data_IF_056332941824
#
_entry.id   IF_056332941824
#
_cell.length_a   1.000
_cell.length_b   1.000
_cell.length_c   1.000
_cell.angle_alpha   90.00
_cell.angle_beta   90.00
_cell.angle_gamma   90.00
#
_symmetry.space_group_name_H-M   'P 1'
#
loop_
_entity.id
_entity.type
_entity.pdbx_description
1 polymer ?
#
# COMPACT_ATOMS: atom_id res chain seq x y z
N UNK A 1 3.55 0.69 -8.56
CA UNK A 1 2.27 0.07 -9.64
C UNK A 1 1.15 1.19 -9.47
N UNK A 2 1.44 1.88 -11.25
CA UNK A 2 0.10 2.92 -11.13
C UNK A 2 -0.98 2.67 -11.61
N UNK A 3 -2.11 3.17 -10.86
CA UNK A 3 -3.11 3.22 -12.05
C UNK A 3 -3.82 3.58 -13.09
N UNK A 4 -2.47 4.40 -13.98
CA UNK A 4 -2.82 4.56 -15.43
C UNK A 4 -3.69 5.41 -15.00
N UNK A 5 -4.06 6.63 -14.60
CA UNK A 5 -4.80 7.53 -14.92
C UNK A 5 -4.24 9.00 -14.71
N UNK A 6 -4.43 10.01 -15.74
CA UNK A 6 -3.54 11.46 -15.95
C UNK A 6 -3.39 11.98 -14.14
N UNK A 7 -2.78 12.59 -14.42
CA UNK A 7 -2.72 13.24 -12.83
C UNK A 7 -3.50 14.68 -12.76
N UNK A 8 -4.13 15.25 -13.91
CA UNK A 8 -5.42 16.59 -14.04
C UNK A 8 -6.51 15.64 -14.00
N UNK A 9 -6.78 14.22 -14.48
CA UNK A 9 -7.45 13.52 -14.52
C UNK A 9 -8.86 13.52 -13.30
N UNK A 10 -8.80 14.31 -12.74
CA UNK A 10 -9.54 14.12 -11.33
C UNK A 10 -11.16 13.41 -11.31
N UNK A 11 -11.75 13.32 -12.65
CA UNK A 11 -12.96 12.58 -12.61
C UNK A 11 -12.53 10.98 -12.77
N UNK A 12 -11.35 10.96 -13.65
CA UNK A 12 -10.94 9.51 -13.44
C UNK A 12 -10.48 8.89 -12.33
N UNK A 13 -9.72 9.52 -11.51
CA UNK A 13 -9.31 9.42 -9.86
C UNK A 13 -10.51 8.93 -8.85
N UNK A 14 -11.47 10.00 -9.24
CA UNK A 14 -12.81 9.67 -7.99
C UNK A 14 -13.60 8.36 -9.08
N UNK A 15 -13.68 8.05 -10.02
CA UNK A 15 -14.44 7.11 -10.04
C UNK A 15 -13.79 5.79 -9.92
N UNK A 16 -12.52 5.65 -9.97
CA UNK A 16 -11.39 5.02 -10.07
C UNK A 16 -11.66 4.37 -7.95
N UNK A 17 -11.60 5.30 -7.43
CA UNK A 17 -11.31 5.34 -5.90
C UNK A 17 -12.90 4.81 -5.39
N UNK A 18 -13.78 5.13 -6.11
CA UNK A 18 -15.21 4.21 -5.87
C UNK A 18 -15.18 3.02 -5.67
N UNK A 19 -15.01 2.74 -7.44
CA UNK A 19 -14.68 1.47 -7.54
C UNK A 19 -13.93 0.73 -6.95
N UNK A 20 -12.56 0.84 -6.49
CA UNK A 20 -11.70 0.53 -5.12
C UNK A 20 -12.85 0.31 -4.20
N UNK A 21 -13.38 1.20 -3.57
CA UNK A 21 -13.91 1.12 -2.39
C UNK A 21 -15.24 0.24 -2.34
N UNK A 22 -16.15 0.24 -3.33
CA UNK A 22 -17.32 -0.41 -3.19
C UNK A 22 -16.68 -2.22 -3.53
N UNK A 23 -15.43 -2.51 -4.02
CA UNK A 23 -15.11 -3.48 -4.24
C UNK A 23 -14.37 -4.16 -3.12
N UNK A 24 -13.61 -3.27 -2.25
CA UNK A 24 -13.20 -3.80 -0.80
C UNK A 24 -14.62 -4.12 -0.04
N UNK A 25 -15.16 -3.43 0.10
CA UNK A 25 -17.01 -3.73 0.73
C UNK A 25 -17.26 -5.06 0.28
N UNK A 26 -17.34 -4.71 -0.99
CA UNK A 26 -18.16 -6.18 -1.81
C UNK A 26 -17.24 -7.63 -1.36
N UNK A 27 -15.96 -7.47 -1.12
CA UNK A 27 -15.00 -8.92 -0.77
C UNK A 27 -14.43 -8.66 0.56
N UNK A 28 -14.99 -7.64 1.45
CA UNK A 28 -14.28 -7.79 2.84
C UNK A 28 -13.11 -7.83 2.81
N UNK A 29 -12.48 -7.17 2.23
CA UNK A 29 -11.28 -7.08 2.18
C UNK A 29 -10.29 -5.19 2.42
N UNK A 30 -8.67 -5.30 3.13
CA UNK A 30 -8.46 -4.00 3.26
C UNK A 30 -7.84 -3.91 2.23
N UNK A 31 -8.23 -2.62 1.38
CA UNK A 31 -7.09 -2.06 0.40
C UNK A 31 -6.44 -0.97 0.80
N UNK A 32 -5.25 -0.97 1.25
CA UNK A 32 -4.04 0.26 1.33
C UNK A 32 -3.69 1.08 -0.15
N UNK A 33 -4.41 2.20 -0.20
CA UNK A 33 -3.81 2.72 -1.75
C UNK A 33 -2.75 3.88 -0.84
N UNK A 34 -2.12 3.50 -1.79
CA UNK A 34 -0.80 5.10 -1.37
C UNK A 34 -0.82 6.13 -2.76
N UNK A 35 -0.96 7.36 -1.60
CA UNK A 35 -1.18 8.37 -2.59
C UNK A 35 0.16 9.62 -1.93
N UNK A 36 0.81 10.11 -3.19
CA UNK A 36 1.42 11.14 -2.65
C UNK A 36 1.08 12.54 -1.69
N UNK A 37 1.62 13.23 -1.15
CA UNK A 37 1.69 14.30 -0.47
C UNK A 37 1.76 15.74 -1.69
N UNK A 38 1.00 16.56 -1.83
CA UNK A 38 1.15 17.56 -2.16
C UNK A 38 2.46 18.18 -1.93
N UNK A 39 3.10 18.65 -2.63
CA UNK A 39 4.50 19.37 -2.99
C UNK A 39 4.44 20.86 -2.47
N UNK A 40 4.36 21.08 -0.56
CA UNK A 40 4.52 22.42 -0.12
C UNK A 40 6.21 22.80 0.08
N UNK A 41 6.15 24.03 0.24
CA UNK A 41 7.57 24.27 0.64
C UNK A 41 7.81 24.00 1.72
N UNK A 42 9.56 24.68 2.13
CA UNK A 42 10.58 24.75 2.67
C UNK A 42 10.51 23.83 4.41
N UNK A 43 9.52 24.85 4.86
CA UNK A 43 8.91 23.86 6.42
C UNK A 43 7.77 23.35 6.06
N UNK A 44 7.51 21.63 5.91
CA UNK A 44 6.53 21.62 5.60
C UNK A 44 5.96 20.68 6.84
N UNK A 45 4.59 21.58 7.61
CA UNK A 45 4.26 20.32 8.71
C UNK A 45 3.75 19.21 8.29
N UNK A 46 4.00 18.16 9.13
CA UNK A 46 3.56 17.27 9.07
C UNK A 46 2.06 16.96 8.36
N UNK A 47 1.71 16.21 7.24
CA UNK A 47 0.50 16.08 6.35
C UNK A 47 -0.42 15.55 7.09
N UNK A 48 -1.36 16.26 6.95
CA UNK A 48 -2.72 16.08 6.80
C UNK A 48 -3.64 15.42 5.95
N UNK A 49 -5.01 15.06 5.99
CA UNK A 49 -5.89 14.72 5.24
C UNK A 49 -5.52 15.58 3.82
N UNK A 50 -5.91 16.45 4.06
CA UNK A 50 -6.08 17.91 2.94
C UNK A 50 -4.60 17.81 2.29
N UNK A 51 -3.36 16.88 2.60
CA UNK A 51 -2.22 17.38 1.89
C UNK A 51 -2.35 16.24 1.03
N UNK A 52 -3.69 15.62 0.57
CA UNK A 52 -3.72 14.31 -0.40
C UNK A 52 -3.02 15.04 -1.83
N UNK A 53 -2.43 14.16 -2.72
CA UNK A 53 -2.45 15.34 -4.13
C UNK A 53 -3.27 13.85 -5.15
N UNK A 54 -4.22 15.03 -5.89
CA UNK A 54 -4.68 14.18 -6.91
C UNK A 54 -6.91 14.84 -6.36
N UNK A 55 -7.42 13.56 -6.40
CA UNK A 55 -8.93 14.04 -6.22
C UNK A 55 -9.10 13.65 -4.93
N UNK A 56 -9.83 15.19 -4.43
CA UNK A 56 -10.70 15.07 -3.10
C UNK A 56 -11.27 13.95 -2.52
N UNK A 57 -11.64 13.22 -3.46
CA UNK A 57 -12.42 11.83 -3.09
C UNK A 57 -11.71 10.58 -2.52
N UNK A 58 -10.70 10.61 -2.82
CA UNK A 58 -9.43 9.94 -2.43
C UNK A 58 -9.41 9.83 -0.70
N UNK A 59 -9.16 11.17 -0.56
CA UNK A 59 -9.30 11.75 1.09
C UNK A 59 -10.88 11.52 1.57
N UNK A 60 -11.53 11.70 0.78
CA UNK A 60 -13.16 12.24 1.32
C UNK A 60 -13.87 10.56 1.79
N UNK A 61 -13.17 9.32 0.47
CA UNK A 61 -13.96 8.21 0.80
C UNK A 61 -12.88 7.37 1.82
N UNK A 62 -11.68 7.44 2.11
CA UNK A 62 -10.86 6.72 2.60
C UNK A 62 -11.54 6.11 4.06
N UNK A 63 -11.29 4.75 4.15
CA UNK A 63 -11.72 4.65 5.88
C UNK A 63 -11.03 5.28 6.90
N UNK A 64 -9.96 5.42 6.35
CA UNK A 64 -8.16 5.72 7.43
C UNK A 64 -7.36 6.32 6.64
N UNK A 65 -6.86 7.54 7.04
CA UNK A 65 -5.59 8.26 6.30
C UNK A 65 -4.57 7.85 7.23
N UNK A 66 -3.39 7.39 6.68
CA UNK A 66 -1.85 7.37 7.31
C UNK A 66 -1.01 8.08 6.85
N UNK A 67 -0.12 9.35 7.35
CA UNK A 67 0.45 9.92 6.66
C UNK A 67 2.34 9.44 7.23
N UNK A 68 2.90 9.54 6.52
CA UNK A 68 4.13 9.63 7.32
C UNK A 68 4.91 10.58 6.56
N UNK A 69 6.11 11.22 7.60
CA UNK A 69 6.52 12.30 7.36
C UNK A 69 7.80 12.24 7.94
N UNK A 70 8.89 12.29 7.22
CA UNK A 70 10.42 12.46 7.68
C UNK A 70 11.41 13.96 8.13
N UNK A 71 11.54 14.04 9.23
CA UNK A 71 11.90 15.25 9.33
C UNK A 71 13.09 15.10 9.23
N UNK A 72 13.74 15.61 7.74
CA UNK A 72 14.68 15.81 7.48
C UNK A 72 16.39 16.78 7.60
N UNK A 73 15.29 18.12 8.38
CA UNK A 73 16.21 18.92 9.14
C UNK A 73 16.77 18.10 10.62
N UNK A 74 16.30 17.43 11.45
CA UNK A 74 16.44 16.62 12.10
C UNK A 74 17.81 15.45 11.90
N UNK A 75 17.34 14.93 10.66
CA UNK A 75 18.31 13.98 9.98
C UNK A 75 19.63 14.95 9.48
N UNK A 76 19.23 15.87 9.01
CA UNK A 76 20.92 16.36 8.65
C UNK A 76 21.49 17.21 9.87
N UNK A 77 20.71 17.07 10.91
CA UNK A 77 21.67 17.64 12.41
C UNK A 77 22.49 16.42 12.86
N UNK A 78 21.71 15.43 12.55
CA UNK A 78 22.40 13.76 13.09
C UNK A 78 23.72 13.47 12.50
N UNK A 79 23.42 13.93 11.36
CA UNK A 79 24.70 13.67 10.19
C UNK A 79 25.76 15.08 10.61
N UNK A 80 25.42 16.26 11.15
CA UNK A 80 26.43 17.02 11.04
C UNK A 80 26.85 16.98 12.36
N UNK A 81 26.35 16.61 13.35
CA UNK A 81 26.74 16.62 14.36
C UNK A 81 28.32 16.06 14.82
N UNK A 82 29.33 16.87 15.47
CA UNK A 82 30.56 16.75 15.59
C UNK A 82 30.77 15.56 17.22
N UNK A 83 29.65 16.01 18.17
CA UNK A 83 30.06 15.17 18.94
C UNK A 83 29.22 13.69 19.71
N UNK A 84 29.71 13.36 19.95
CA UNK A 84 29.00 11.76 19.92
C UNK A 84 28.62 11.47 21.14
N UNK A 85 27.93 12.86 22.11
CA UNK A 85 26.82 12.87 23.21
C UNK A 85 25.87 13.83 22.36
N UNK A 86 26.03 14.44 21.49
CA UNK A 86 24.86 15.14 21.31
C UNK A 86 24.01 14.84 19.63
N UNK A 87 25.25 13.73 19.34
CA UNK A 87 24.39 12.83 18.08
C UNK A 87 23.16 11.95 18.78
N UNK A 88 23.99 10.96 19.98
CA UNK A 88 23.21 9.93 21.13
C UNK A 88 21.76 11.21 21.31
N UNK A 89 21.82 12.51 21.95
CA UNK A 89 20.48 12.78 22.20
C UNK A 89 19.78 13.27 21.06
N UNK A 90 20.05 13.25 19.79
CA UNK A 90 19.63 13.65 18.70
C UNK A 90 18.70 12.77 17.76
N UNK A 91 19.77 11.29 17.91
CA UNK A 91 19.26 10.10 17.56
C UNK A 91 18.29 9.37 18.60
N UNK A 92 18.20 9.86 19.19
CA UNK A 92 17.12 9.48 20.76
C UNK A 92 15.86 9.82 20.08
N UNK A 93 15.61 11.36 19.59
CA UNK A 93 14.29 11.67 19.15
C UNK A 93 13.88 10.97 18.04
N UNK A 94 12.75 10.97 17.64
CA UNK A 94 12.06 10.20 16.34
C UNK A 94 12.25 11.30 15.54
N UNK A 95 13.05 10.34 13.69
CA UNK A 95 12.91 11.67 13.22
C UNK A 95 11.88 11.05 11.96
N UNK A 96 10.81 10.35 12.22
CA UNK A 96 9.75 10.00 11.61
C UNK A 96 8.30 10.49 12.43
N UNK A 97 7.38 11.36 12.00
CA UNK A 97 6.00 11.07 12.25
C UNK A 97 5.06 10.26 11.10
N UNK A 98 4.21 9.00 12.39
CA UNK A 98 3.10 8.59 11.70
C UNK A 98 2.09 9.18 12.32
N UNK A 99 1.53 9.76 10.90
CA UNK A 99 0.34 10.49 11.44
C UNK A 99 -1.46 10.10 11.21
N UNK A 100 -1.70 9.30 11.90
CA UNK A 100 -3.43 8.99 11.74
C UNK A 100 -4.06 10.39 11.59
N UNK A 101 -4.41 10.36 10.68
CA UNK A 101 -5.04 11.53 10.20
C UNK A 101 -7.01 11.41 10.01
N UNK A 102 -7.21 10.42 9.40
CA UNK A 102 -8.50 10.15 9.74
C UNK A 102 -8.39 8.57 10.13
N UNK A 103 -9.27 8.29 10.94
CA UNK A 103 -10.26 7.27 11.71
C UNK A 103 -11.64 6.67 11.37
N UNK A 104 -11.98 6.59 10.88
CA UNK A 104 -13.77 6.24 10.31
C UNK A 104 -14.24 4.93 11.60
N UNK A 105 -13.64 4.12 12.11
CA UNK A 105 -14.10 2.56 12.73
C UNK A 105 -13.34 2.89 13.72
N UNK A 106 -12.47 3.47 14.71
CA UNK A 106 -11.32 3.52 15.98
C UNK A 106 -11.36 4.42 16.62
N UNK A 107 -10.42 4.36 17.65
CA UNK A 107 -10.60 5.79 19.10
C UNK A 107 -9.26 6.65 18.68
N UNK A 108 -8.55 5.94 17.97
CA UNK A 108 -7.89 7.20 17.86
C UNK A 108 -7.63 7.87 16.69
N UNK A 109 -6.83 8.95 16.27
CA UNK A 109 -6.64 10.21 15.73
C UNK A 109 -5.59 10.59 16.24
N UNK A 110 -4.03 10.78 15.77
CA UNK A 110 -3.23 11.66 16.52
C UNK A 110 -1.63 11.14 15.52
N UNK A 111 -0.77 11.76 16.38
CA UNK A 111 0.50 11.48 15.83
C UNK A 111 1.55 10.54 16.54
N UNK A 112 2.60 9.74 15.93
CA UNK A 112 3.04 8.61 16.70
C UNK A 112 4.99 8.68 16.06
N UNK A 113 5.89 8.56 17.43
CA UNK A 113 6.87 9.13 16.58
C UNK A 113 7.49 7.54 16.27
N UNK A 114 8.24 7.69 14.93
CA UNK A 114 9.10 6.78 14.93
C UNK A 114 10.72 6.92 14.41
N UNK A 115 11.31 5.53 14.44
CA UNK A 115 12.86 5.35 14.03
C UNK A 115 13.24 4.76 12.72
N UNK A 116 13.51 5.57 11.88
CA UNK A 116 13.90 4.88 10.23
C UNK A 116 15.27 4.66 10.25
N UNK A 117 15.57 3.54 9.82
CA UNK A 117 16.78 2.74 9.72
C UNK A 117 17.07 2.73 8.18
N UNK A 118 18.36 3.53 7.70
CA UNK A 118 18.32 3.51 6.52
C UNK A 118 19.41 2.58 5.80
N UNK A 119 19.50 1.66 6.71
CA UNK A 119 20.13 0.43 5.82
C UNK A 119 19.87 -0.64 5.39
N UNK A 120 18.26 -0.55 6.06
CA UNK A 120 16.93 -1.86 6.29
C UNK A 120 15.57 -1.17 5.54
N UNK A 121 15.54 -0.26 5.56
CA UNK A 121 14.32 1.03 5.31
C UNK A 121 13.52 0.58 5.83
N UNK A 122 13.47 0.11 7.47
CA UNK A 122 12.35 -0.07 8.63
C UNK A 122 12.07 0.82 9.27
N UNK A 123 10.70 0.81 9.69
CA UNK A 123 10.43 2.14 10.75
C UNK A 123 10.58 1.08 11.69
N UNK A 124 10.97 1.54 12.79
CA UNK A 124 10.90 1.00 14.47
C UNK A 124 10.10 1.77 15.43
N UNK A 125 9.48 1.65 16.84
CA UNK A 125 9.24 2.53 17.51
C UNK A 125 9.57 2.38 18.43
N UNK A 126 10.78 2.34 18.37
CA UNK A 126 12.05 2.35 19.49
C UNK A 126 13.21 3.06 19.00
N UNK A 127 13.92 3.96 19.53
CA UNK A 127 15.43 4.43 19.72
C UNK A 127 16.25 2.97 19.45
N UNK A 128 16.08 2.27 20.72
CA UNK A 128 17.30 1.01 20.75
C UNK A 128 16.74 -0.09 19.34
N UNK A 129 17.94 -0.12 18.74
CA UNK A 129 17.55 -1.23 17.74
C UNK A 129 17.72 -2.63 18.62
N UNK A 130 16.56 -3.32 17.91
CA UNK A 130 16.09 -4.89 18.18
C UNK A 130 17.57 -5.70 18.11
N UNK A 131 17.96 -6.41 19.25
CA UNK A 131 19.15 -7.50 18.86
C UNK A 131 18.89 -8.35 17.88
N UNK A 132 17.91 -8.42 17.44
CA UNK A 132 17.68 -9.76 16.66
C UNK A 132 16.44 -8.96 15.49
N UNK A 133 17.35 -8.90 14.20
CA UNK A 133 16.30 -8.43 13.14
C UNK A 133 14.79 -9.12 13.11
N UNK A 134 13.78 -8.77 12.79
CA UNK A 134 12.79 -9.26 12.75
C UNK A 134 12.71 -10.09 11.04
N UNK A 135 12.34 -11.30 11.58
CA UNK A 135 12.19 -12.43 10.30
C UNK A 135 10.58 -12.60 10.07
N UNK A 136 10.26 -11.87 9.05
CA UNK A 136 8.79 -12.24 8.43
C UNK A 136 8.61 -12.79 8.00
N UNK A 137 9.22 -13.54 6.89
CA UNK A 137 9.23 -14.65 5.85
C UNK A 137 10.13 -15.63 6.43
N UNK A 138 9.76 -17.02 6.67
CA UNK A 138 10.29 -18.09 6.80
C UNK A 138 10.57 -18.44 5.21
N UNK A 139 11.75 -18.38 5.13
CA UNK A 139 12.44 -18.69 4.19
C UNK A 139 12.37 -20.52 3.94
N UNK A 140 11.59 -21.56 3.50
CA UNK A 140 12.04 -22.49 3.72
C UNK A 140 12.54 -23.05 2.12
N UNK A 141 13.94 -23.58 2.48
CA UNK A 141 14.98 -23.77 1.42
C UNK A 141 14.95 -25.19 0.51
N UNK A 142 13.30 -25.39 0.23
CA UNK A 142 12.74 -26.39 -0.11
C UNK A 142 12.64 -26.00 -1.63
N UNK A 143 14.16 -25.79 -2.16
CA UNK A 143 14.26 -26.23 -3.85
C UNK A 143 13.81 -26.99 -4.18
N UNK A 144 11.93 -27.22 -5.07
CA UNK A 144 11.74 -28.17 -6.10
C UNK A 144 12.81 -28.29 -6.85
N UNK A 145 13.33 -29.79 -6.78
CA UNK A 145 14.37 -30.15 -7.86
C UNK A 145 13.37 -29.59 -9.17
N UNK A 146 14.44 -29.10 -9.97
CA UNK A 146 13.77 -28.65 -11.26
C UNK A 146 13.18 -29.55 -12.18
N UNK A 147 12.11 -29.96 -12.68
CA UNK A 147 11.98 -30.91 -13.51
C UNK A 147 11.43 -29.54 -14.44
N UNK A 148 12.76 -30.61 -15.96
CA UNK A 148 12.45 -29.45 -17.25
C UNK A 148 11.26 -29.53 -17.51
N UNK A 149 11.05 -28.44 -17.94
CA UNK A 149 9.61 -27.58 -18.72
C UNK A 149 9.11 -28.61 -19.52
N UNK A 150 8.59 -29.72 -20.13
CA UNK A 150 8.26 -29.86 -21.77
C UNK A 150 8.64 -28.32 -22.59
N UNK A 151 9.40 -28.41 -23.61
CA UNK A 151 9.30 -27.33 -24.96
C UNK A 151 7.85 -27.45 -25.00
N UNK A 152 6.80 -26.16 -25.27
CA UNK A 152 5.76 -25.81 -26.09
C UNK A 152 6.11 -26.70 -27.26
N UNK A 153 5.44 -26.94 -28.05
CA UNK A 153 5.52 -27.82 -29.35
C UNK A 153 5.79 -26.22 -30.32
N UNK A 154 5.94 -26.64 -31.41
CA UNK A 154 6.58 -25.35 -32.36
C UNK A 154 5.24 -25.16 -33.08
N UNK A 155 4.98 -23.91 -33.28
CA UNK A 155 4.28 -22.88 -33.67
C UNK A 155 4.06 -23.97 -35.41
N UNK A 156 2.97 -24.20 -36.03
CA UNK A 156 2.62 -24.43 -37.29
C UNK A 156 2.76 -22.96 -37.89
N UNK A 157 3.82 -23.25 -39.07
CA UNK A 157 3.65 -22.55 -40.20
C UNK A 157 2.13 -21.36 -40.34
N UNK A 158 1.99 -20.25 -40.07
CA UNK A 158 0.44 -20.02 -40.98
C UNK A 158 1.11 -19.23 -42.53
N UNK A 159 0.55 -20.38 -43.03
CA UNK A 159 0.17 -19.89 -44.87
C UNK A 159 -0.39 -19.11 -44.89
N UNK A 160 -0.44 -17.51 -45.25
CA UNK A 160 -1.94 -16.41 -45.69
C UNK A 160 -2.26 -16.82 -46.98
N UNK A 161 -3.52 -17.35 -47.09
CA UNK A 161 -4.02 -17.60 -48.16
C UNK A 161 -5.67 -16.70 -47.90
N UNK A 162 -6.15 -15.53 -48.64
CA UNK A 162 -7.61 -14.91 -48.09
C UNK A 162 -8.43 -15.41 -48.64
N UNK A 163 -9.87 -15.43 -47.99
CA UNK A 163 -11.03 -15.47 -48.39
C UNK A 163 -12.01 -15.73 -47.46
N UNK A 164 -13.07 -15.01 -47.09
CA UNK A 164 -13.38 -14.46 -48.04
C UNK A 164 -15.08 -13.89 -47.01
N UNK A 165 -15.73 -12.91 -47.56
CA UNK A 165 -17.14 -13.01 -46.44
C UNK A 165 -18.47 -13.67 -45.93
N UNK A 166 -18.83 -13.99 -44.95
CA UNK A 166 -20.10 -14.40 -44.89
C UNK A 166 -20.30 -14.07 -43.59
N UNK A 167 -21.96 -13.70 -43.26
CA UNK A 167 -22.77 -12.87 -42.18
C UNK A 167 -23.84 -14.08 -42.03
N UNK A 168 -23.49 -14.14 -39.92
CA UNK A 168 -24.56 -14.39 -39.26
C UNK A 168 -24.55 -14.06 -38.17
N UNK A 169 -25.63 -13.85 -37.46
CA UNK A 169 -26.34 -13.47 -36.23
C UNK A 169 -25.92 -13.86 -34.72
N UNK A 170 -26.46 -13.79 -33.73
CA UNK A 170 -25.74 -14.39 -32.07
C UNK A 170 -26.73 -15.43 -31.58
N UNK A 171 -26.04 -16.22 -30.76
CA UNK A 171 -26.45 -17.27 -29.73
C UNK A 171 -26.51 -16.30 -28.37
N UNK A 172 -27.81 -16.78 -27.88
CA UNK A 172 -28.82 -16.39 -26.75
C UNK A 172 -27.48 -17.06 -25.33
N UNK A 173 -27.82 -15.65 -24.68
CA UNK A 173 -27.81 -15.96 -23.13
C UNK A 173 -28.43 -17.74 -22.47
N UNK A 174 -27.67 -18.01 -21.63
CA UNK A 174 -28.25 -18.95 -20.53
C UNK A 174 -27.95 -18.87 -18.79
N UNK A 175 -28.77 -18.21 -18.15
CA UNK A 175 -28.70 -18.26 -16.88
C UNK A 175 -28.53 -19.19 -16.02
N UNK A 176 -27.18 -19.27 -15.15
CA UNK A 176 -27.57 -20.49 -14.26
C UNK A 176 -27.66 -19.83 -13.11
N UNK A 177 -28.48 -20.09 -12.14
CA UNK A 177 -28.60 -19.74 -10.46
C UNK A 177 -28.03 -20.46 -9.89
N UNK A 178 -27.53 -20.16 -8.61
CA UNK A 178 -26.44 -20.88 -8.10
C UNK A 178 -26.81 -20.11 -6.25
N UNK A 179 -27.52 -20.87 -5.69
CA UNK A 179 -27.77 -20.35 -3.98
C UNK A 179 -26.74 -20.59 -3.07
N UNK A 180 -26.55 -19.36 -3.14
CA UNK A 180 -25.34 -19.12 -1.74
C UNK A 180 -25.31 -19.42 -0.58
N UNK A 181 -24.21 -20.24 0.66
CA UNK A 181 -24.73 -20.84 1.85
C UNK A 181 -23.91 -19.51 2.06
N UNK A 182 -24.71 -19.45 3.69
CA UNK A 182 -24.32 -18.06 4.85
C UNK A 182 -22.63 -17.94 5.45
N UNK A 183 -22.21 -17.18 5.34
CA UNK A 183 -20.91 -17.21 5.83
C UNK A 183 -21.25 -16.83 7.90
N UNK A 184 -20.34 -17.87 8.44
CA UNK A 184 -19.81 -17.42 9.74
C UNK A 184 -18.82 -16.62 10.37
N UNK A 185 -19.32 -15.73 11.37
CA UNK A 185 -18.15 -14.66 11.28
C UNK A 185 -16.70 -15.33 12.27
N UNK A 186 -15.77 -14.90 11.52
CA UNK A 186 -14.75 -14.85 12.50
C UNK A 186 -14.30 -14.05 13.47
N UNK A 187 -13.49 -15.24 14.32
CA UNK A 187 -12.99 -14.66 15.82
C UNK A 187 -11.77 -13.67 15.54
N UNK A 188 -12.42 -12.52 16.47
CA UNK A 188 -11.33 -11.35 17.11
C UNK A 188 -10.59 -11.16 17.50
N UNK A 189 -9.62 -10.53 16.32
CA UNK A 189 -8.06 -10.43 17.33
C UNK A 189 -7.95 -9.55 18.09
N UNK A 190 -7.34 -10.07 19.28
CA UNK A 190 -6.94 -9.40 20.60
C UNK A 190 -5.50 -8.51 20.60
N UNK A 191 -5.25 -7.38 20.76
CA UNK A 191 -3.98 -6.56 21.01
C UNK A 191 -2.58 -7.43 21.96
N UNK A 192 -1.55 -7.29 21.29
CA UNK A 192 -0.51 -7.39 21.73
C UNK A 192 -0.39 -7.51 23.17
N UNK A 193 0.55 -7.91 24.38
CA UNK A 193 0.95 -6.94 25.38
C UNK A 193 1.87 -6.36 25.15
N UNK A 194 1.86 -5.17 26.06
CA UNK A 194 3.29 -3.85 26.09
C UNK A 194 3.93 -4.51 27.36
N UNK A 195 5.39 -4.39 27.17
CA UNK A 195 6.01 -5.04 28.16
C UNK A 195 5.76 -4.55 29.58
#
# INVERSE_FOLDING_TARGET
>A
MRLGIAADDYTGQEQAVYKIVDWAILNAVHVHLVAHARKSGIEKDIPGTEDIKGASEIGANAFNIITIWRNRSLEDKILSAQRATEKAELAARPGVIMNIAKQRSGDFEGKIGLWFDPKTYRYRCSSTPHQEPRHYLEFTDKHPSSQPYPHPPSQPHFSSQPQEHTNTQPLQSQKENTTSPLLQPCPTMQPCPTP
#
